data_IF_892140715192
#
_entry.id   IF_892140715192
#
_cell.length_a   1.000
_cell.length_b   1.000
_cell.length_c   1.000
_cell.angle_alpha   90.00
_cell.angle_beta   90.00
_cell.angle_gamma   90.00
#
_symmetry.space_group_name_H-M   'P 1'
#
loop_
_entity.id
_entity.type
_entity.pdbx_description
1 polymer ?
#
# COMPACT_ATOMS: atom_id res chain seq x y z
N UNK A 1 -10.89 -19.47 -19.46
CA UNK A 1 -9.67 -19.49 -18.51
C UNK A 1 -9.24 -17.95 -18.59
N UNK A 2 -8.37 -17.19 -19.07
CA UNK A 2 -8.08 -16.25 -19.42
C UNK A 2 -8.16 -14.85 -18.55
N UNK A 3 -9.99 -14.21 -18.99
CA UNK A 3 -10.67 -13.56 -18.09
C UNK A 3 -10.71 -14.01 -16.97
N UNK A 4 -10.92 -14.90 -15.80
CA UNK A 4 -10.34 -15.56 -14.61
C UNK A 4 -8.81 -15.04 -14.11
N UNK A 5 -8.00 -15.41 -14.73
CA UNK A 5 -6.73 -14.85 -14.18
C UNK A 5 -6.33 -13.55 -14.54
N UNK A 6 -6.37 -12.81 -15.40
CA UNK A 6 -7.03 -11.47 -15.70
C UNK A 6 -7.55 -10.56 -14.01
N UNK A 7 -8.55 -11.30 -13.77
CA UNK A 7 -9.07 -11.13 -12.62
C UNK A 7 -8.66 -10.94 -11.67
N UNK A 8 -7.80 -12.18 -11.00
CA UNK A 8 -6.90 -12.81 -9.77
C UNK A 8 -5.86 -11.68 -9.75
N UNK A 9 -5.02 -11.85 -11.50
CA UNK A 9 -4.09 -10.74 -11.27
C UNK A 9 -4.24 -9.53 -10.68
N UNK A 10 -5.60 -8.37 -11.36
CA UNK A 10 -5.83 -7.43 -10.96
C UNK A 10 -6.31 -7.23 -9.63
N UNK A 11 -7.05 -8.29 -8.76
CA UNK A 11 -7.48 -7.69 -7.18
C UNK A 11 -5.86 -8.53 -6.72
N UNK A 12 -4.93 -9.30 -6.81
CA UNK A 12 -3.72 -9.15 -6.18
C UNK A 12 -3.11 -8.02 -6.02
N UNK A 13 -2.84 -7.54 -7.38
CA UNK A 13 -2.10 -6.43 -7.62
C UNK A 13 -2.99 -5.15 -7.62
N UNK A 14 -4.14 -4.67 -6.70
CA UNK A 14 -4.94 -3.78 -6.50
C UNK A 14 -3.89 -2.63 -5.75
N UNK A 15 -4.21 -1.38 -6.14
CA UNK A 15 -3.30 -0.35 -5.42
C UNK A 15 -3.91 -0.20 -3.95
N UNK A 16 -4.55 -0.50 -3.40
CA UNK A 16 -5.15 -0.78 -2.41
C UNK A 16 -4.28 -1.42 -1.00
N UNK A 17 -3.51 -2.66 -1.23
CA UNK A 17 -2.81 -3.78 -0.85
C UNK A 17 -1.48 -2.64 -0.62
N UNK A 18 -0.82 -1.60 -0.80
CA UNK A 18 0.03 -1.03 -1.61
C UNK A 18 1.26 -0.95 -0.44
N UNK A 19 0.74 -0.15 0.64
CA UNK A 19 1.40 -0.14 1.85
C UNK A 19 1.54 -1.81 2.94
N UNK A 20 0.97 -2.37 2.65
CA UNK A 20 0.86 -3.77 3.19
C UNK A 20 2.38 -4.82 2.30
N UNK A 21 2.29 -4.18 1.04
CA UNK A 21 3.26 -4.69 -0.06
C UNK A 21 4.65 -4.26 0.52
N UNK A 22 4.48 -2.83 0.90
CA UNK A 22 5.96 -2.61 1.17
C UNK A 22 6.35 -3.12 2.67
N UNK A 23 5.33 -3.28 3.59
CA UNK A 23 5.80 -3.62 4.79
C UNK A 23 6.22 -5.00 4.82
N UNK A 24 5.48 -6.05 3.88
CA UNK A 24 5.71 -7.00 4.15
C UNK A 24 7.35 -7.50 3.05
N UNK A 25 7.39 -6.74 1.54
CA UNK A 25 8.60 -6.75 1.55
C UNK A 25 9.83 -6.61 2.65
N UNK A 26 9.69 -5.52 3.70
CA UNK A 26 10.74 -5.15 4.35
C UNK A 26 10.41 -5.85 5.34
N UNK A 27 9.77 -6.79 5.97
CA UNK A 27 9.93 -8.07 6.61
C UNK A 27 10.88 -9.02 6.47
N UNK A 28 10.58 -9.52 4.65
CA UNK A 28 11.13 -10.55 3.91
C UNK A 28 12.98 -10.13 4.02
N UNK A 29 12.83 -8.72 3.76
CA UNK A 29 14.81 -8.50 3.32
C UNK A 29 14.93 -8.13 5.03
N UNK A 30 14.16 -7.79 6.09
CA UNK A 30 14.68 -7.95 7.61
C UNK A 30 14.34 -9.67 8.27
N UNK A 31 14.38 -10.30 7.78
CA UNK A 31 13.94 -11.83 8.34
C UNK A 31 14.50 -12.31 9.75
N UNK A 32 15.19 -11.65 10.17
CA UNK A 32 15.89 -11.69 11.48
C UNK A 32 14.88 -10.93 12.47
N UNK A 33 14.74 -9.70 12.35
CA UNK A 33 13.55 -9.25 12.85
C UNK A 33 12.16 -9.62 12.69
N UNK A 34 11.57 -10.22 11.90
CA UNK A 34 10.42 -11.45 12.14
C UNK A 34 10.33 -12.51 13.07
N UNK A 35 11.89 -12.76 13.22
CA UNK A 35 11.86 -14.57 13.92
C UNK A 35 11.56 -13.79 15.15
N UNK A 36 12.55 -12.83 15.18
CA UNK A 36 12.75 -12.18 17.19
C UNK A 36 11.16 -11.69 17.69
N UNK A 37 10.57 -11.27 16.56
CA UNK A 37 9.11 -10.24 17.22
C UNK A 37 8.27 -10.96 16.57
N UNK A 38 8.45 -12.18 16.16
CA UNK A 38 6.85 -12.85 15.45
C UNK A 38 5.76 -12.68 16.26
N UNK A 39 5.01 -12.72 17.52
CA UNK A 39 4.17 -12.31 17.82
C UNK A 39 3.64 -10.98 17.44
N UNK A 40 4.67 -10.18 17.84
CA UNK A 40 4.25 -8.64 17.66
C UNK A 40 4.31 -8.08 15.97
N UNK A 41 5.04 -8.71 15.18
CA UNK A 41 5.01 -9.04 14.03
C UNK A 41 3.88 -8.94 13.20
N UNK A 42 3.27 -10.08 13.53
CA UNK A 42 2.05 -10.77 12.84
C UNK A 42 0.58 -10.02 13.51
N UNK A 43 0.61 -9.38 14.62
CA UNK A 43 0.01 -8.60 15.05
C UNK A 43 -0.29 -7.03 13.81
N UNK A 44 1.02 -6.86 14.08
CA UNK A 44 1.06 -5.66 13.64
C UNK A 44 0.71 -5.23 11.87
N UNK A 45 1.26 -6.40 11.40
CA UNK A 45 0.97 -6.98 10.28
C UNK A 45 -0.22 -7.41 9.76
N UNK A 46 -1.38 -8.20 10.32
CA UNK A 46 -2.67 -7.87 10.49
C UNK A 46 -3.46 -6.94 10.72
N UNK A 47 -2.74 -6.02 11.48
CA UNK A 47 -3.41 -4.76 12.08
C UNK A 47 -3.37 -3.19 10.32
N UNK A 48 -2.22 -3.42 9.93
CA UNK A 48 -1.81 -3.10 8.33
C UNK A 48 -2.61 -3.69 7.43
N UNK A 49 -2.85 -4.92 7.70
CA UNK A 49 -3.54 -4.93 6.51
C UNK A 49 -5.23 -5.49 6.42
N UNK A 50 -5.66 -5.31 7.64
CA UNK A 50 -7.17 -5.08 7.75
C UNK A 50 -7.02 -3.59 7.53
N UNK A 51 -6.51 -2.43 8.07
CA UNK A 51 -6.81 -0.57 8.00
C UNK A 51 -6.68 -0.35 6.89
N UNK A 52 -5.45 -0.91 6.02
CA UNK A 52 -4.78 -0.67 5.03
C UNK A 52 -5.16 -0.86 3.75
N UNK A 53 -5.95 -2.24 3.68
CA UNK A 53 -6.08 -2.89 2.89
C UNK A 53 -7.66 -3.60 3.02
N UNK A 54 -7.84 -4.13 4.23
CA UNK A 54 -9.68 -4.99 4.15
C UNK A 54 -10.28 -4.18 4.49
N UNK A 55 -10.53 -3.33 5.03
CA UNK A 55 -11.55 -1.92 5.26
C UNK A 55 -11.46 -1.39 3.80
N UNK A 56 -10.70 -0.75 3.87
CA UNK A 56 -10.55 0.23 2.49
C UNK A 56 -11.77 -1.01 1.20
N UNK A 57 -11.52 -1.68 0.98
CA UNK A 57 -11.60 -2.53 -0.37
C UNK A 57 -13.29 -3.10 0.11
N UNK A 58 -13.54 -3.47 1.12
CA UNK A 58 -14.82 -3.72 1.66
C UNK A 58 -15.80 -2.36 1.61
N UNK A 59 -15.20 -1.25 2.35
CA UNK A 59 -16.05 0.16 2.41
C UNK A 59 -16.58 0.33 0.82
N UNK A 60 -15.33 0.35 -0.33
CA UNK A 60 -15.34 0.58 -1.55
C UNK A 60 -16.84 -0.47 -2.43
N UNK A 61 -16.31 -1.51 -2.13
CA UNK A 61 -17.11 -2.58 -2.37
C UNK A 61 -18.45 -2.81 -1.97
N UNK A 62 -18.65 -1.96 -0.48
CA UNK A 62 -19.97 -2.41 -0.11
C UNK A 62 -20.77 -0.76 -0.46
N UNK A 63 -20.35 -0.01 -1.02
CA UNK A 63 -20.48 1.90 -1.26
C UNK A 63 -21.28 1.76 -2.92
N UNK A 64 -20.29 0.55 -3.70
CA UNK A 64 -20.56 0.93 -5.21
C UNK A 64 -20.82 -0.73 -5.78
N UNK A 65 -20.56 -1.53 -4.98
CA UNK A 65 -20.60 -3.14 -5.57
C UNK A 65 -19.42 -3.35 -6.90
N UNK A 66 -18.82 -2.82 -7.09
CA UNK A 66 -17.45 -3.07 -8.06
C UNK A 66 -16.60 -1.64 -7.26
N UNK A 67 -14.81 -2.37 -7.54
CA UNK A 67 -13.69 -1.93 -7.39
C UNK A 67 -13.47 -1.14 -8.52
N UNK A 68 -13.91 -1.38 -9.83
CA UNK A 68 -13.02 -1.11 -11.14
C UNK A 68 -13.91 0.25 -11.89
N UNK A 69 -13.64 1.00 -11.19
CA UNK A 69 -14.77 2.62 -11.58
C UNK A 69 -14.19 3.44 -13.20
N UNK A 70 -14.95 3.11 -13.82
CA UNK A 70 -14.89 3.32 -15.43
C UNK A 70 -14.53 4.94 -15.10
N UNK A 71 -15.64 5.78 -14.67
CA UNK A 71 -16.11 7.23 -14.97
C UNK A 71 -15.43 7.87 -13.93
N UNK A 72 -14.63 9.10 -14.03
CA UNK A 72 -13.60 9.86 -13.44
C UNK A 72 -14.12 10.41 -11.83
N UNK A 73 -15.54 10.35 -11.92
CA UNK A 73 -16.62 10.90 -10.58
C UNK A 73 -16.43 9.78 -9.90
N UNK A 74 -16.73 8.71 -9.81
CA UNK A 74 -16.75 7.50 -9.16
C UNK A 74 -15.23 7.47 -8.43
N UNK A 75 -14.12 7.82 -8.93
CA UNK A 75 -12.88 7.85 -8.56
C UNK A 75 -12.32 8.56 -7.03
N UNK A 76 -13.47 9.75 -7.02
CA UNK A 76 -12.92 10.47 -5.80
C UNK A 76 -13.54 9.92 -4.40
N UNK A 77 -14.88 9.32 -4.32
CA UNK A 77 -14.64 8.40 -3.50
C UNK A 77 -13.61 7.04 -2.18
N UNK A 78 -13.11 6.08 -3.79
CA UNK A 78 -12.28 5.19 -3.42
C UNK A 78 -10.97 6.33 -3.46
N UNK A 79 -10.38 7.13 -3.78
CA UNK A 79 -9.08 7.87 -3.09
C UNK A 79 -9.32 8.15 -2.01
N UNK A 80 -10.42 9.41 -1.94
CA UNK A 80 -11.30 9.33 -0.07
C UNK A 80 -10.83 8.44 1.02
N UNK A 81 -10.83 7.23 0.70
CA UNK A 81 -11.34 6.39 1.62
C UNK A 81 -10.27 5.51 1.73
N UNK A 82 -9.45 5.52 0.63
CA UNK A 82 -8.27 4.80 0.84
C UNK A 82 -6.83 5.72 1.80
N UNK A 83 -7.18 7.62 1.62
CA UNK A 83 -6.54 8.49 2.40
C UNK A 83 -7.04 8.41 3.72
N UNK A 84 -8.28 8.06 4.36
CA UNK A 84 -9.03 8.39 5.56
C UNK A 84 -8.13 7.01 6.59
N UNK A 85 -7.88 6.12 5.49
CA UNK A 85 -8.06 4.21 6.58
C UNK A 85 -6.13 4.68 6.30
N UNK A 86 -5.78 5.55 5.36
CA UNK A 86 -4.22 5.18 5.70
C UNK A 86 -3.71 6.12 6.33
N UNK A 87 -4.30 7.31 6.77
CA UNK A 87 -4.43 8.01 7.70
C UNK A 87 -4.72 7.64 9.37
N UNK A 88 -5.79 6.78 9.46
CA UNK A 88 -5.69 5.47 10.66
C UNK A 88 -4.36 5.24 10.49
N UNK A 89 -4.22 4.09 9.72
CA UNK A 89 -3.14 3.57 9.57
C UNK A 89 -2.03 4.25 10.06
N UNK A 90 -1.61 5.94 9.85
CA UNK A 90 -0.63 6.02 10.32
C UNK A 90 -0.41 6.85 11.30
N UNK A 91 -1.49 7.36 12.25
CA UNK A 91 -1.81 7.59 13.81
C UNK A 91 -1.45 6.48 14.36
N UNK A 92 -1.77 5.48 14.06
CA UNK A 92 -1.51 4.14 15.32
C UNK A 92 0.05 3.93 14.75
N UNK A 93 0.48 3.52 13.83
CA UNK A 93 1.35 3.30 13.69
C UNK A 93 2.43 4.13 14.21
N UNK A 94 2.19 5.65 14.59
CA UNK A 94 3.46 6.46 15.40
C UNK A 94 3.13 6.26 16.79
N UNK A 95 2.30 5.51 17.31
CA UNK A 95 2.26 5.06 18.92
C UNK A 95 3.11 4.31 19.02
N UNK A 96 3.85 3.01 18.17
CA UNK A 96 4.56 2.06 18.44
C UNK A 96 5.76 2.24 17.95
N UNK A 97 6.86 1.70 18.72
CA UNK A 97 8.54 1.41 17.41
C UNK A 97 8.33 1.01 15.93
N UNK A 98 8.25 2.20 15.28
CA UNK A 98 7.94 1.13 13.65
C UNK A 98 8.78 2.00 12.75
N UNK A 99 9.44 1.61 11.82
CA UNK A 99 10.57 1.88 10.83
C UNK A 99 10.00 3.22 10.42
N UNK A 100 10.73 4.16 10.96
CA UNK A 100 10.67 5.28 9.81
C UNK A 100 10.51 6.05 8.88
N UNK A 101 11.34 5.24 7.96
CA UNK A 101 10.93 5.11 6.73
C UNK A 101 9.99 4.52 5.86
N UNK A 102 9.43 3.55 6.47
CA UNK A 102 7.90 3.18 6.10
C UNK A 102 7.12 3.97 6.33
N UNK A 103 7.07 4.68 7.71
CA UNK A 103 6.57 5.43 8.06
C UNK A 103 6.00 6.74 7.32
N UNK A 104 7.20 6.80 6.75
CA UNK A 104 7.60 8.15 6.58
C UNK A 104 7.01 7.99 4.59
N UNK A 105 6.84 6.57 4.38
CA UNK A 105 6.45 5.89 2.48
C UNK A 105 5.17 6.03 2.85
N UNK A 106 4.23 5.93 3.87
CA UNK A 106 2.96 6.06 4.37
C UNK A 106 2.50 7.17 4.04
N UNK A 107 2.95 8.24 4.68
CA UNK A 107 2.73 9.65 4.55
C UNK A 107 2.70 10.37 3.17
N UNK A 108 4.00 9.62 2.40
CA UNK A 108 3.86 9.93 1.20
C UNK A 108 3.25 9.29 0.09
N UNK A 109 2.48 7.90 0.33
CA UNK A 109 1.35 7.47 -0.12
C UNK A 109 -0.15 8.57 0.07
N UNK A 110 -0.09 8.83 1.84
CA UNK A 110 -1.16 10.18 1.52
C UNK A 110 -1.36 11.20 1.07
N UNK A 111 -0.17 11.88 1.07
CA UNK A 111 -0.22 13.07 0.67
C UNK A 111 -0.04 12.93 -1.02
N UNK A 112 0.34 11.91 -1.41
CA UNK A 112 0.37 11.40 -3.10
C UNK A 112 -1.09 10.99 -3.67
N UNK A 113 -1.90 10.59 -2.76
CA UNK A 113 -3.21 10.39 -2.89
C UNK A 113 -3.87 11.57 -3.25
N UNK A 114 -3.67 12.93 -1.81
CA UNK A 114 -4.33 13.57 -2.12
C UNK A 114 -3.87 14.65 -3.51
N UNK A 115 -2.78 14.90 -4.01
CA UNK A 115 -2.22 14.99 -5.08
C UNK A 115 -3.21 14.38 -6.18
N UNK A 116 -3.19 13.21 -6.30
CA UNK A 116 -3.90 12.27 -7.45
C UNK A 116 -5.42 13.16 -7.14
N UNK A 117 -5.80 13.16 -5.90
CA UNK A 117 -7.25 13.43 -6.00
C UNK A 117 -7.77 15.23 -6.73
N UNK A 118 -6.43 15.76 -6.48
CA UNK A 118 -6.60 17.15 -6.69
C UNK A 118 -6.51 17.13 -8.49
N UNK A 119 -5.59 16.54 -9.32
CA UNK A 119 -5.29 16.09 -10.60
C UNK A 119 -6.40 15.76 -11.54
N UNK A 120 -7.14 14.84 -10.35
CA UNK A 120 -8.06 14.33 -11.38
C UNK A 120 -9.27 15.22 -11.61
N UNK A 121 -9.70 16.47 -10.70
CA UNK A 121 -10.38 17.08 -11.69
C UNK A 121 -9.77 17.71 -12.88
N UNK A 122 -8.74 17.73 -13.17
CA UNK A 122 -8.05 18.42 -14.40
C UNK A 122 -7.61 16.90 -15.73
N UNK A 123 -7.27 16.03 -14.91
CA UNK A 123 -6.47 15.13 -15.66
C UNK A 123 -7.12 13.60 -15.42
N UNK A 124 -7.54 12.57 -16.20
CA UNK A 124 -7.64 11.19 -15.98
C UNK A 124 -6.28 10.52 -15.45
N UNK A 125 -6.18 10.84 -13.76
CA UNK A 125 -5.15 9.95 -13.60
C UNK A 125 -5.25 8.53 -13.19
N UNK A 126 -4.42 7.62 -13.60
CA UNK A 126 -4.89 5.96 -13.30
C UNK A 126 -4.39 5.86 -11.69
N UNK A 127 -4.82 5.36 -10.63
CA UNK A 127 -4.44 4.85 -9.28
C UNK A 127 -3.65 3.74 -9.61
N UNK A 128 -3.48 2.92 -10.18
CA UNK A 128 -2.90 1.84 -10.82
C UNK A 128 -1.29 2.28 -11.27
N UNK A 129 -1.20 3.65 -11.97
CA UNK A 129 0.37 4.02 -12.26
C UNK A 129 0.78 4.64 -10.79
N UNK A 130 -0.12 5.22 -10.40
CA UNK A 130 0.16 6.15 -9.08
C UNK A 130 1.08 4.93 -8.21
N UNK A 131 0.16 3.94 -8.11
CA UNK A 131 0.81 3.00 -7.08
C UNK A 131 1.92 2.40 -7.73
N UNK A 132 2.17 1.53 -8.48
CA UNK A 132 3.50 1.41 -9.72
C UNK A 132 4.41 2.18 -9.73
N UNK A 133 3.96 3.52 -9.99
CA UNK A 133 5.58 5.12 -9.03
C UNK A 133 5.82 4.85 -7.91
N UNK A 134 5.03 4.41 -7.02
CA UNK A 134 5.35 4.70 -5.71
C UNK A 134 6.24 3.38 -5.17
N UNK A 135 5.45 2.56 -5.31
CA UNK A 135 6.12 1.08 -5.13
C UNK A 135 7.55 1.20 -5.99
N UNK A 136 7.64 1.87 -7.32
CA UNK A 136 8.87 2.39 -7.98
C UNK A 136 10.15 3.07 -7.28
N UNK A 137 9.47 4.16 -6.82
CA UNK A 137 9.87 5.20 -6.06
C UNK A 137 10.75 4.58 -4.40
N UNK A 138 10.09 3.81 -3.86
CA UNK A 138 10.14 2.87 -2.63
C UNK A 138 11.53 2.19 -3.18
N UNK A 139 11.12 1.78 -4.08
CA UNK A 139 12.51 0.65 -4.71
C UNK A 139 13.51 1.42 -4.61
N UNK A 140 13.78 2.59 -5.25
CA UNK A 140 14.84 3.36 -5.56
C UNK A 140 15.24 3.85 -4.42
N UNK A 141 14.81 4.30 -3.09
CA UNK A 141 15.19 4.57 -1.96
C UNK A 141 15.97 3.57 -1.27
N UNK A 142 15.13 2.36 -1.08
CA UNK A 142 15.57 1.50 -0.46
C UNK A 142 17.22 0.60 -1.03
N UNK A 143 17.23 1.32 -2.11
CA UNK A 143 18.40 1.06 -3.27
C UNK A 143 19.33 1.69 -2.72
N UNK A 144 19.37 2.98 -2.85
CA UNK A 144 19.86 3.73 -2.70
C UNK A 144 20.20 3.88 -1.22
N UNK A 145 19.34 3.67 0.01
CA UNK A 145 19.94 4.08 1.50
C UNK A 145 20.41 2.55 1.85
N UNK A 146 20.08 1.39 1.45
CA UNK A 146 20.43 -0.13 2.44
C UNK A 146 20.78 -0.74 1.06
N UNK A 147 21.47 -0.54 0.11
CA UNK A 147 22.00 -1.13 -0.81
C UNK A 147 22.54 -2.71 -0.73
N UNK A 148 23.29 -3.25 0.44
CA UNK A 148 23.82 -4.70 0.61
C UNK A 148 22.85 -5.06 0.84
N UNK A 149 22.34 -4.81 1.90
CA UNK A 149 21.04 -5.84 2.83
C UNK A 149 19.92 -6.20 1.89
N UNK A 150 19.53 -5.74 0.90
CA UNK A 150 18.20 -5.93 -0.04
C UNK A 150 18.24 -7.29 -0.66
N UNK A 151 19.70 -7.16 -1.24
CA UNK A 151 19.84 -8.77 -1.76
C UNK A 151 20.66 -9.72 -1.32
N UNK A 152 20.70 -9.87 0.39
CA UNK A 152 21.16 -10.85 1.06
C UNK A 152 20.09 -11.64 1.16
N UNK A 153 19.01 -12.21 1.11
CA UNK A 153 17.78 -13.20 1.06
C UNK A 153 17.88 -13.51 -0.26
N UNK A 154 18.17 -13.29 -1.44
CA UNK A 154 18.30 -13.80 -2.63
C UNK A 154 19.65 -14.71 -3.07
N UNK A 155 20.27 -14.42 -2.02
CA UNK A 155 21.70 -14.89 -2.42
C UNK A 155 22.18 -15.49 -1.11
N UNK A 156 21.68 -15.69 -0.40
CA UNK A 156 21.51 -16.66 0.85
C UNK A 156 20.59 -18.14 0.78
#
# INVERSE_FOLDING_TARGET
MFHQLAFYISVIFHPVFLFFYAFNFFLFTNYSFFFIHQQITFYVDGFIFITSAALPAAFILWAFKDLFFKERAGRYLPILTAMVFYGLTYIVLAQIPFPAFLHNYLLALIIGLGIVMGLNTLLKVSLHTFGAGSLVGLFFYLFYAHYPEIFYPLVG
#
